data_IF_686087045698
#
_entry.id   IF_686087045698
#
_cell.length_a   1.000
_cell.length_b   1.000
_cell.length_c   1.000
_cell.angle_alpha   90.00
_cell.angle_beta   90.00
_cell.angle_gamma   90.00
#
_symmetry.space_group_name_H-M   'P 1'
#
loop_
_entity.id
_entity.type
_entity.pdbx_description
1 polymer ?
#
# COMPACT_ATOMS: atom_id res chain seq x y z
N UNK A 1 7.04 60.13 36.51
CA UNK A 1 7.49 59.64 35.94
C UNK A 1 7.43 57.67 35.88
N UNK A 2 6.05 57.49 35.51
CA UNK A 2 6.00 55.77 35.38
C UNK A 2 6.23 55.45 34.83
N UNK A 3 7.07 54.14 34.54
CA UNK A 3 6.90 52.95 33.51
C UNK A 3 5.95 52.19 33.65
N UNK A 4 5.28 51.66 32.25
CA UNK A 4 4.54 51.07 31.69
C UNK A 4 5.23 49.81 31.76
N UNK A 5 5.53 48.72 32.12
CA UNK A 5 6.02 47.05 31.52
C UNK A 5 4.62 46.60 31.03
N UNK A 6 5.20 46.45 29.79
CA UNK A 6 3.90 45.02 28.63
C UNK A 6 5.01 43.79 28.83
N UNK A 7 4.02 43.35 29.86
CA UNK A 7 4.43 41.75 29.70
C UNK A 7 3.53 40.92 28.05
N UNK A 8 4.46 40.59 27.35
CA UNK A 8 4.14 39.80 26.57
C UNK A 8 4.02 38.68 26.75
N UNK A 9 2.54 38.00 26.84
CA UNK A 9 2.04 36.41 27.15
C UNK A 9 2.59 35.85 25.40
N UNK A 10 3.90 35.11 25.75
CA UNK A 10 4.20 33.86 24.70
C UNK A 10 3.00 32.53 24.59
N UNK A 11 2.25 32.94 23.90
CA UNK A 11 1.09 31.75 24.23
C UNK A 11 1.72 30.84 22.91
N UNK A 12 2.39 29.47 23.78
CA UNK A 12 2.85 28.15 23.59
C UNK A 12 1.86 27.30 22.59
N UNK A 13 1.67 27.17 21.59
CA UNK A 13 0.31 26.20 20.98
C UNK A 13 1.65 25.08 21.09
N UNK A 14 0.70 24.22 21.91
CA UNK A 14 1.13 22.68 21.97
C UNK A 14 0.97 22.31 20.97
N UNK A 15 1.88 21.64 19.84
CA UNK A 15 2.04 21.21 18.79
C UNK A 15 1.48 19.81 19.16
N UNK A 16 0.18 19.39 19.09
CA UNK A 16 -0.54 18.10 19.20
C UNK A 16 0.63 17.03 18.25
N UNK A 17 1.97 16.65 18.81
CA UNK A 17 2.23 15.36 18.12
C UNK A 17 1.04 14.03 17.96
N UNK A 18 0.53 13.87 16.90
CA UNK A 18 -0.30 12.80 16.64
C UNK A 18 0.75 11.33 16.45
N UNK A 19 1.18 10.80 17.61
CA UNK A 19 2.01 10.28 16.98
C UNK A 19 2.36 9.01 16.94
N UNK A 20 1.88 8.73 15.27
CA UNK A 20 2.24 7.88 14.02
C UNK A 20 2.74 7.98 13.52
N UNK A 21 3.65 7.87 13.31
CA UNK A 21 5.50 7.44 12.28
C UNK A 21 4.75 6.46 11.13
N UNK A 22 4.80 7.25 9.66
CA UNK A 22 4.44 6.64 8.74
C UNK A 22 5.61 5.36 8.49
N UNK A 23 4.56 4.27 8.14
CA UNK A 23 5.89 2.62 7.94
C UNK A 23 6.33 3.00 6.72
N UNK A 24 5.79 3.46 5.70
CA UNK A 24 6.28 3.78 4.10
C UNK A 24 5.90 5.47 4.30
N UNK A 25 7.31 6.37 3.98
CA UNK A 25 7.32 7.37 2.93
C UNK A 25 8.13 8.06 1.59
N UNK A 26 7.96 7.55 0.97
CA UNK A 26 8.54 8.12 -0.62
C UNK A 26 7.79 8.79 -1.84
N UNK A 27 8.33 8.65 -2.69
CA UNK A 27 8.06 10.01 -3.92
C UNK A 27 6.49 9.69 -4.29
N UNK A 28 5.85 8.52 -3.92
CA UNK A 28 4.03 8.49 -4.50
C UNK A 28 3.57 8.14 -3.27
N UNK A 29 3.90 7.68 -2.20
CA UNK A 29 3.10 7.34 -1.09
C UNK A 29 3.26 7.96 0.48
N UNK A 30 2.75 8.05 0.84
CA UNK A 30 2.54 7.65 2.41
C UNK A 30 1.94 6.97 2.77
N UNK A 31 2.74 5.95 3.65
CA UNK A 31 1.47 4.61 4.78
C UNK A 31 1.74 4.70 5.71
N UNK A 32 0.35 4.78 6.62
CA UNK A 32 0.53 4.37 7.94
C UNK A 32 -0.39 2.55 8.41
N UNK A 33 0.15 1.83 9.64
CA UNK A 33 -0.64 0.73 9.88
C UNK A 33 -1.28 1.52 11.09
N UNK A 34 -2.97 1.38 11.30
CA UNK A 34 -3.14 2.58 13.07
C UNK A 34 -4.13 1.39 13.01
N UNK A 35 -4.22 1.48 14.37
CA UNK A 35 -5.57 1.62 15.12
C UNK A 35 -6.56 2.34 15.16
N UNK A 36 -6.40 3.85 15.22
CA UNK A 36 -7.00 4.73 15.85
C UNK A 36 -6.82 5.81 14.05
N UNK A 37 -8.11 6.02 13.99
CA UNK A 37 -8.36 7.61 13.08
C UNK A 37 -7.15 8.54 12.73
N UNK A 38 -6.82 8.66 11.90
CA UNK A 38 -5.67 9.63 11.25
C UNK A 38 -6.37 10.90 11.33
N UNK A 39 -5.50 12.17 11.31
CA UNK A 39 -5.85 13.37 11.01
C UNK A 39 -6.87 13.81 9.68
N UNK A 40 -7.39 14.20 9.25
CA UNK A 40 -7.70 14.75 7.90
C UNK A 40 -6.70 14.54 6.68
N UNK A 41 -6.67 13.49 5.74
CA UNK A 41 -5.87 13.12 4.33
C UNK A 41 -5.30 14.33 4.30
N UNK A 42 -4.31 14.35 3.58
CA UNK A 42 -3.81 15.78 2.72
C UNK A 42 -3.78 15.85 1.20
N UNK A 43 -3.78 14.14 0.68
CA UNK A 43 -4.25 13.67 -0.39
C UNK A 43 -4.89 12.41 -0.60
N UNK A 44 -5.49 12.20 -1.77
CA UNK A 44 -6.45 10.97 -1.81
C UNK A 44 -5.97 10.43 -1.15
N UNK A 45 -6.62 8.64 -0.90
CA UNK A 45 -6.18 7.35 -0.03
C UNK A 45 -6.71 6.14 -0.34
N UNK A 46 -6.26 5.24 -0.32
CA UNK A 46 -6.89 4.38 -0.04
C UNK A 46 -6.45 3.36 1.54
N UNK A 47 -7.39 2.89 1.77
CA UNK A 47 -7.83 1.83 3.34
C UNK A 47 -7.99 0.96 3.12
N UNK A 48 -7.03 -0.06 3.94
CA UNK A 48 -7.15 -1.71 3.62
C UNK A 48 -7.20 -1.63 5.08
N UNK A 49 -8.15 -2.42 4.81
CA UNK A 49 -8.68 -2.92 6.44
C UNK A 49 -7.95 -4.34 6.87
N UNK A 50 -7.55 -4.62 7.67
CA UNK A 50 -6.53 -5.55 8.16
C UNK A 50 -7.57 -6.43 9.42
N UNK A 51 -8.63 -5.94 9.61
CA UNK A 51 -10.29 -6.36 10.75
C UNK A 51 -11.01 -7.45 9.86
N UNK A 52 -10.82 -7.07 8.46
CA UNK A 52 -11.84 -8.14 7.58
C UNK A 52 -11.22 -7.96 6.15
N UNK A 53 -10.53 -9.21 5.84
CA UNK A 53 -10.19 -9.80 4.70
C UNK A 53 -10.52 -9.40 3.65
N UNK A 54 -10.03 -9.05 2.62
CA UNK A 54 -10.36 -8.44 1.52
C UNK A 54 -10.99 -7.22 0.95
N UNK A 55 -10.87 -5.78 1.90
CA UNK A 55 -11.17 -4.97 1.96
C UNK A 55 -10.38 -4.30 2.22
N UNK A 56 -11.13 -2.88 1.47
CA UNK A 56 -10.50 -1.83 0.86
C UNK A 56 -11.33 -0.52 -0.10
N UNK A 57 -11.45 0.75 0.55
CA UNK A 57 -12.22 1.84 0.13
C UNK A 57 -11.08 2.97 -0.02
N UNK A 58 -11.44 3.93 -1.25
CA UNK A 58 -11.34 4.68 -1.85
C UNK A 58 -11.81 6.07 -0.69
N UNK A 59 -10.56 7.12 -0.20
CA UNK A 59 -11.26 8.27 0.64
C UNK A 59 -10.69 9.24 -0.23
N UNK A 60 -11.01 10.49 0.09
CA UNK A 60 -10.82 11.90 -0.58
C UNK A 60 -10.08 13.02 0.70
N UNK A 61 -8.97 13.47 -0.13
CA UNK A 61 -8.45 14.70 0.38
C UNK A 61 -9.49 15.13 1.84
N UNK A 62 -8.71 15.19 2.83
CA UNK A 62 -9.39 16.15 3.80
C UNK A 62 -11.07 14.92 4.90
N UNK A 63 -10.69 13.58 3.95
CA UNK A 63 -11.67 12.68 4.79
C UNK A 63 -10.85 12.41 5.89
N UNK A 64 -11.25 11.96 7.29
CA UNK A 64 -10.33 11.40 8.13
C UNK A 64 -10.28 9.57 8.03
N UNK A 65 -8.79 8.99 7.79
CA UNK A 65 -8.45 7.80 7.26
C UNK A 65 -8.79 7.19 8.60
N UNK A 66 -9.09 5.89 8.88
CA UNK A 66 -8.82 4.82 9.67
C UNK A 66 -10.36 4.71 10.16
N UNK A 67 -10.46 3.61 11.79
CA UNK A 67 -11.47 3.70 12.32
C UNK A 67 -10.88 3.06 13.59
N UNK A 68 -10.98 3.97 14.52
CA UNK A 68 -10.63 3.15 16.25
C UNK A 68 -11.28 2.01 16.61
N UNK A 69 -10.20 1.11 16.74
CA UNK A 69 -10.21 -0.39 17.27
C UNK A 69 -10.39 -0.96 16.03
N UNK A 70 -9.76 -0.26 14.76
CA UNK A 70 -10.02 -0.97 13.60
C UNK A 70 -8.78 -0.98 13.01
N UNK A 71 -7.60 -1.97 12.60
CA UNK A 71 -6.56 -2.22 12.15
C UNK A 71 -6.57 -1.83 10.56
N UNK A 72 -5.94 -0.38 10.12
CA UNK A 72 -6.42 -0.07 8.76
C UNK A 72 -4.65 -0.12 8.48
N UNK A 73 -4.52 0.28 6.94
CA UNK A 73 -3.16 0.29 6.23
C UNK A 73 -4.04 1.31 5.75
N UNK A 74 -3.36 3.01 5.56
CA UNK A 74 -3.94 3.86 5.38
C UNK A 74 -2.41 4.17 3.81
N UNK A 75 -3.05 4.52 2.94
CA UNK A 75 -2.13 4.57 1.27
C UNK A 75 -2.24 6.02 1.43
N UNK A 76 -2.13 6.96 1.77
CA UNK A 76 -2.38 8.18 1.03
C UNK A 76 -1.20 8.72 -0.50
N UNK A 77 -1.98 8.41 -1.18
CA UNK A 77 -1.57 9.20 -2.88
C UNK A 77 -1.03 10.64 -3.39
N UNK A 78 0.41 10.54 -3.07
CA UNK A 78 1.12 11.84 -3.51
C UNK A 78 0.77 11.86 -5.08
N UNK A 79 1.00 13.39 -4.98
CA UNK A 79 0.43 14.22 -6.52
C UNK A 79 1.28 13.84 -7.62
N UNK A 80 2.13 12.51 -7.77
CA UNK A 80 2.84 12.36 -8.69
C UNK A 80 2.69 10.72 -9.60
N UNK A 81 1.87 11.17 -10.68
CA UNK A 81 1.18 10.61 -11.29
C UNK A 81 2.29 9.86 -12.46
N UNK A 82 2.84 8.60 -12.73
CA UNK A 82 3.75 8.36 -13.77
C UNK A 82 2.55 7.17 -14.38
N UNK A 83 2.78 7.20 -15.37
CA UNK A 83 1.72 6.40 -16.75
C UNK A 83 2.60 5.23 -16.68
N UNK A 84 1.79 4.06 -17.17
CA UNK A 84 2.20 2.48 -16.89
C UNK A 84 3.28 2.22 -17.79
N UNK A 85 4.33 1.83 -17.78
CA UNK A 85 5.58 1.46 -18.71
C UNK A 85 4.78 0.75 -19.98
N UNK A 86 5.59 1.20 -20.91
CA UNK A 86 5.09 0.25 -22.09
C UNK A 86 5.19 -1.21 -22.29
N UNK A 87 4.64 -2.31 -22.00
CA UNK A 87 5.53 -3.42 -21.57
C UNK A 87 6.36 -4.07 -23.39
N UNK A 88 7.75 -4.13 -22.92
CA UNK A 88 8.34 -4.71 -23.93
C UNK A 88 8.46 -6.38 -24.11
N UNK A 89 8.59 -6.65 -22.70
CA UNK A 89 9.16 -7.79 -22.47
C UNK A 89 8.35 -9.26 -22.91
N UNK A 90 7.40 -9.36 -23.48
CA UNK A 90 6.42 -10.35 -24.58
C UNK A 90 5.39 -11.11 -23.23
N UNK A 91 5.93 -10.91 -22.07
CA UNK A 91 4.42 -11.42 -20.83
C UNK A 91 3.56 -10.90 -20.68
N UNK A 92 2.43 -11.20 -20.58
CA UNK A 92 1.24 -10.10 -19.97
C UNK A 92 1.96 -9.28 -18.74
N UNK A 93 0.77 -8.45 -18.76
CA UNK A 93 1.04 -7.80 -17.31
C UNK A 93 0.44 -8.56 -15.94
N UNK A 94 1.27 -8.15 -15.16
CA UNK A 94 0.53 -8.73 -13.71
C UNK A 94 -0.78 -8.35 -13.38
N UNK A 95 -1.63 -8.14 -13.99
CA UNK A 95 -2.63 -8.01 -13.27
C UNK A 95 -3.86 -7.20 -14.79
N UNK A 96 -5.10 -8.07 -15.25
CA UNK A 96 -5.56 -8.94 -14.18
C UNK A 96 -4.81 -10.17 -14.41
N UNK A 97 -5.20 -11.24 -13.67
CA UNK A 97 -4.67 -12.43 -13.49
C UNK A 97 -6.03 -13.63 -13.14
N UNK A 98 -5.93 -14.90 -13.70
CA UNK A 98 -6.20 -15.78 -12.95
C UNK A 98 -6.56 -15.73 -11.41
N UNK A 99 -8.17 -15.38 -11.11
CA UNK A 99 -8.69 -15.84 -9.34
C UNK A 99 -8.76 -14.52 -9.18
N UNK A 100 -8.01 -12.86 -9.75
CA UNK A 100 -7.90 -12.21 -8.88
C UNK A 100 -9.68 -11.25 -8.79
N UNK A 101 -9.79 -10.46 -7.76
CA UNK A 101 -10.92 -9.82 -7.50
C UNK A 101 -10.70 -8.57 -7.69
N UNK A 102 -11.09 -7.73 -8.29
CA UNK A 102 -10.86 -5.88 -8.50
C UNK A 102 -11.77 -5.40 -7.15
N UNK A 103 -11.31 -5.00 -6.76
CA UNK A 103 -12.12 -4.32 -5.43
C UNK A 103 -12.45 -2.85 -5.98
N UNK A 104 -11.69 -1.81 -6.74
CA UNK A 104 -11.76 -0.61 -6.91
C UNK A 104 -10.91 0.01 -8.00
N UNK A 105 -11.31 0.26 -8.99
CA UNK A 105 -10.55 0.97 -10.24
C UNK A 105 -10.81 3.21 -9.85
N UNK A 106 -10.09 3.62 -10.30
CA UNK A 106 -10.38 5.36 -10.65
C UNK A 106 -8.89 5.56 -11.52
N UNK A 107 -9.30 6.94 -11.53
CA UNK A 107 -7.96 7.61 -12.36
C UNK A 107 -6.52 7.16 -11.71
N UNK A 108 -6.56 7.29 -10.01
CA UNK A 108 -5.52 7.41 -9.70
C UNK A 108 -4.47 5.41 -9.12
N UNK A 109 -5.67 4.87 -8.95
CA UNK A 109 -5.08 3.58 -8.52
C UNK A 109 -6.24 2.60 -9.09
N UNK A 110 -6.00 1.07 -9.37
CA UNK A 110 -7.01 0.04 -9.17
C UNK A 110 -6.33 -1.14 -8.27
N UNK A 111 -6.98 -1.18 -7.36
CA UNK A 111 -7.03 -2.42 -6.41
C UNK A 111 -7.52 -3.57 -6.24
N UNK A 112 -6.90 -4.51 -6.04
CA UNK A 112 -7.19 -5.95 -6.34
C UNK A 112 -6.77 -6.71 -4.98
N UNK A 113 -7.75 -7.93 -4.82
CA UNK A 113 -7.66 -8.94 -3.86
C UNK A 113 -7.16 -10.24 -4.95
N UNK A 114 -6.25 -10.65 -4.10
CA UNK A 114 -5.61 -12.05 -4.38
C UNK A 114 -4.68 -12.90 -3.65
N UNK A 115 -4.98 -14.03 -3.74
CA UNK A 115 -4.54 -15.36 -3.10
C UNK A 115 -3.66 -16.21 -4.19
N UNK A 116 -2.51 -16.30 -3.57
CA UNK A 116 -1.76 -17.33 -4.38
C UNK A 116 -2.27 -18.82 -4.11
N UNK A 117 -2.20 -19.63 -4.86
CA UNK A 117 -2.54 -20.90 -4.66
C UNK A 117 -1.43 -22.31 -4.49
N UNK A 118 -1.35 -23.16 -3.52
CA UNK A 118 0.00 -23.74 -3.57
C UNK A 118 0.13 -24.79 -4.09
N UNK A 119 0.95 -24.63 -5.02
CA UNK A 119 2.10 -25.37 -6.18
C UNK A 119 1.06 -24.95 -7.87
N UNK A 120 1.11 -23.90 -7.62
CA UNK A 120 0.00 -23.04 -8.63
C UNK A 120 0.75 -22.04 -8.88
N UNK A 121 2.49 -21.96 -9.75
CA UNK A 121 2.95 -20.48 -9.84
C UNK A 121 2.05 -19.77 -10.79
N UNK A 122 2.03 -18.57 -10.37
CA UNK A 122 1.67 -17.36 -11.08
C UNK A 122 2.02 -17.18 -12.47
N UNK A 123 1.58 -17.08 -13.94
CA UNK A 123 2.11 -17.13 -14.88
C UNK A 123 3.23 -16.00 -14.88
N UNK A 124 4.32 -15.84 -16.28
CA UNK A 124 5.63 -15.27 -15.88
C UNK A 124 5.01 -13.92 -16.61
N UNK A 125 4.97 -12.86 -15.61
CA UNK A 125 4.43 -11.27 -15.59
C UNK A 125 5.10 -10.23 -15.69
N UNK A 126 4.54 -9.16 -15.80
CA UNK A 126 5.52 -7.74 -16.17
C UNK A 126 4.63 -6.95 -14.96
N UNK A 127 5.40 -6.38 -14.55
CA UNK A 127 4.52 -5.15 -13.75
C UNK A 127 5.11 -3.56 -14.28
N UNK A 128 3.80 -3.13 -14.84
CA UNK A 128 4.07 -2.25 -15.47
C UNK A 128 3.93 -0.78 -14.94
N UNK A 129 3.22 -0.91 -13.50
CA UNK A 129 2.80 0.10 -12.53
C UNK A 129 3.70 -0.27 -10.94
N UNK A 130 3.73 0.72 -10.34
CA UNK A 130 4.29 0.47 -9.29
C UNK A 130 3.37 0.10 -8.21
N UNK A 131 3.22 -1.05 -7.47
CA UNK A 131 2.06 -1.33 -6.25
C UNK A 131 2.87 -1.63 -4.93
N UNK A 132 1.57 -0.96 -4.24
CA UNK A 132 1.42 -1.68 -2.58
C UNK A 132 1.36 -2.27 -2.37
N UNK A 133 1.91 -3.29 -1.63
CA UNK A 133 0.87 -4.89 -1.05
C UNK A 133 1.03 -4.69 0.16
N UNK A 134 -0.13 -5.23 0.78
CA UNK A 134 -0.41 -5.34 2.60
C UNK A 134 -1.02 -7.06 2.37
N UNK A 135 -0.33 -7.30 3.58
CA UNK A 135 -0.62 -8.92 3.41
C UNK A 135 -1.22 -9.08 4.62
N UNK A 136 -2.43 -10.09 4.43
CA UNK A 136 -3.44 -10.21 4.78
C UNK A 136 -3.00 -11.91 5.57
N UNK A 137 -2.41 -12.10 5.39
CA UNK A 137 -2.06 -13.80 5.39
C UNK A 137 -0.78 -13.94 5.86
N UNK A 138 -0.02 -15.00 6.65
CA UNK A 138 1.51 -15.69 6.51
C UNK A 138 1.89 -16.49 5.41
N UNK A 139 2.83 -16.29 4.87
CA UNK A 139 3.20 -17.85 4.10
C UNK A 139 4.57 -16.91 3.16
N UNK A 140 5.18 -18.06 2.43
CA UNK A 140 6.37 -17.72 1.64
C UNK A 140 6.03 -17.66 0.34
N UNK A 141 6.56 -16.64 -0.45
CA UNK A 141 6.88 -16.71 -2.07
C UNK A 141 8.04 -17.35 -2.56
N UNK A 142 8.48 -18.09 -3.14
CA UNK A 142 9.30 -17.59 -4.59
C UNK A 142 9.23 -17.32 -5.55
N UNK A 143 9.80 -16.06 -5.95
CA UNK A 143 9.63 -15.22 -6.76
C UNK A 143 11.32 -15.56 -7.98
N UNK A 144 10.77 -16.07 -8.94
CA UNK A 144 11.83 -16.25 -9.81
C UNK A 144 11.73 -15.84 -11.16
N UNK A 145 12.87 -15.02 -11.84
CA UNK A 145 12.78 -14.29 -12.64
C UNK A 145 12.88 -14.83 -14.21
N UNK A 146 12.95 -13.76 -15.33
CA UNK A 146 13.40 -14.53 -16.92
C UNK A 146 14.72 -15.93 -16.85
N UNK A 147 15.59 -15.05 -16.40
CA UNK A 147 17.01 -15.49 -16.01
C UNK A 147 17.21 -16.45 -14.95
N UNK A 148 15.99 -17.08 -14.56
CA UNK A 148 15.97 -18.48 -13.94
C UNK A 148 16.43 -18.54 -12.33
N UNK A 149 16.99 -16.87 -11.75
CA UNK A 149 16.93 -16.90 -10.46
C UNK A 149 16.20 -16.28 -9.63
N UNK A 150 16.19 -17.46 -8.50
CA UNK A 150 14.87 -17.45 -7.62
C UNK A 150 15.07 -16.65 -6.47
N UNK A 151 14.23 -16.26 -5.70
CA UNK A 151 14.40 -15.73 -4.24
C UNK A 151 13.23 -15.49 -3.70
N UNK A 152 13.26 -16.46 -2.26
CA UNK A 152 12.79 -16.60 -1.39
C UNK A 152 11.54 -15.15 -0.57
N UNK A 153 10.45 -14.90 -0.56
CA UNK A 153 10.25 -13.96 0.28
C UNK A 153 9.10 -14.54 1.57
N UNK A 154 9.72 -14.08 2.47
CA UNK A 154 8.53 -14.52 3.38
C UNK A 154 7.98 -13.37 4.45
N UNK A 155 6.46 -13.17 4.64
CA UNK A 155 5.36 -12.62 4.49
C UNK A 155 4.92 -12.68 5.84
N UNK A 156 4.15 -11.71 6.93
CA UNK A 156 3.58 -12.07 7.98
C UNK A 156 1.87 -11.27 7.66
N UNK A 157 1.18 -11.77 8.60
CA UNK A 157 0.06 -10.89 8.32
C UNK A 157 0.49 -9.74 8.94
N UNK A 158 -0.25 -8.95 7.84
CA UNK A 158 -0.14 -7.28 7.94
C UNK A 158 1.11 -6.11 7.49
N UNK A 159 2.22 -7.08 7.03
CA UNK A 159 3.19 -6.75 6.50
C UNK A 159 3.15 -5.95 4.69
N UNK A 160 4.05 -4.80 5.06
CA UNK A 160 3.29 -3.77 3.69
C UNK A 160 4.44 -3.83 3.11
N UNK A 161 4.73 -3.86 1.32
CA UNK A 161 5.59 -3.86 0.95
C UNK A 161 5.31 -2.67 -0.29
N UNK A 162 6.24 -1.78 -0.48
CA UNK A 162 6.58 -1.00 -1.79
C UNK A 162 7.28 -1.55 -2.83
N UNK A 163 6.70 -2.00 -3.79
CA UNK A 163 7.12 -2.72 -5.34
C UNK A 163 7.32 -1.94 -6.27
N UNK A 164 8.47 -1.73 -6.74
CA UNK A 164 8.52 -0.24 -7.74
C UNK A 164 7.84 -1.48 -9.29
N UNK A 165 7.70 -0.40 -10.41
CA UNK A 165 7.32 -0.78 -11.69
C UNK A 165 8.61 -1.68 -12.03
N UNK A 166 8.95 -2.08 -13.35
CA UNK A 166 9.90 -2.72 -14.39
C UNK A 166 10.50 -4.15 -13.51
N UNK A 167 9.33 -5.00 -13.30
CA UNK A 167 9.78 -6.17 -12.42
C UNK A 167 9.47 -7.21 -13.44
N UNK A 168 9.42 -8.15 -14.18
CA UNK A 168 9.46 -9.54 -14.17
C UNK A 168 9.32 -10.30 -13.88
N UNK A 169 8.87 -11.29 -13.39
CA UNK A 169 8.63 -12.62 -12.30
C UNK A 169 7.68 -13.71 -12.43
N UNK A 170 7.70 -14.61 -11.71
CA UNK A 170 6.49 -16.15 -11.48
C UNK A 170 6.42 -15.90 -10.12
N UNK A 171 5.41 -16.51 -9.85
CA UNK A 171 5.58 -16.32 -7.65
C UNK A 171 5.11 -18.03 -7.91
N UNK A 172 5.28 -18.47 -6.42
CA UNK A 172 5.30 -19.98 -6.32
C UNK A 172 5.38 -19.77 -4.91
N UNK A 173 3.55 -20.14 -4.51
CA UNK A 173 3.46 -20.55 -3.05
C UNK A 173 4.21 -21.70 -2.61
N UNK A 174 5.36 -21.64 -1.55
CA UNK A 174 6.13 -22.80 -1.10
C UNK A 174 5.76 -23.22 -0.06
N UNK A 175 5.02 -22.46 1.26
CA UNK A 175 4.67 -22.49 2.78
C UNK A 175 3.25 -21.66 3.18
N UNK A 176 2.66 -21.71 3.98
CA UNK A 176 1.48 -21.35 4.89
C UNK A 176 0.55 -20.93 3.97
N UNK A 177 -0.26 -19.78 3.55
CA UNK A 177 -1.31 -18.97 2.54
C UNK A 177 -1.23 -17.90 2.69
N UNK A 178 -0.45 -17.18 1.01
CA UNK A 178 0.03 -15.77 0.71
C UNK A 178 -1.86 -15.42 0.11
N UNK A 179 -2.00 -14.43 1.02
CA UNK A 179 -3.44 -13.30 0.54
C UNK A 179 -3.14 -11.97 1.15
N UNK A 180 -3.48 -11.23 -0.28
CA UNK A 180 -2.85 -10.18 -0.14
C UNK A 180 -4.36 -8.62 -0.90
N UNK A 181 -4.35 -7.35 0.01
CA UNK A 181 -4.85 -6.31 -1.36
C UNK A 181 -3.12 -5.63 -1.67
N UNK A 182 -3.93 -5.40 -3.11
CA UNK A 182 -2.80 -4.68 -4.34
C UNK A 182 -3.30 -3.92 -4.85
N UNK A 183 -2.58 -2.65 -4.28
CA UNK A 183 -2.56 -1.13 -5.07
C UNK A 183 -1.85 -1.06 -5.66
N UNK A 184 -2.16 -0.68 -7.45
CA UNK A 184 -1.43 -0.94 -8.28
C UNK A 184 -1.96 1.71 -8.41
N UNK A 185 -0.46 1.93 -8.65
CA UNK A 185 -0.30 3.39 -8.51
C UNK A 185 -0.69 3.58 -10.27
N UNK A 186 -1.04 4.57 -10.57
CA UNK A 186 -1.69 5.20 -12.35
C UNK A 186 -0.73 6.77 -12.28
#
# INVERSE_FOLDING_TARGET
MSRIAFAVLASSVAAFSWGAEPVIDNDRVTVWDTTQPLPPAQHDFVAVSLSRKGTAYFGHQGDTPGKAGARTVVIELKDRALPPLANTTGYPLAFPRPRVRKLLENAKVVVWDYAWHPHEPTPMHFHDKDALVVYEATGELQSTTPDGKSTLNKYKFGDIRFNRRDRTHTELLTQGTAHAVITELK
#
